data_IF_429853125098
#
_entry.id   IF_429853125098
#
_cell.length_a   1.000
_cell.length_b   1.000
_cell.length_c   1.000
_cell.angle_alpha   90.00
_cell.angle_beta   90.00
_cell.angle_gamma   90.00
#
_symmetry.space_group_name_H-M   'P 1'
#
loop_
_entity.id
_entity.type
_entity.pdbx_description
1 polymer ?
#
# COMPACT_ATOMS: atom_id res chain seq x y z
N UNK A 1 -34.33 -11.54 -20.80
CA UNK A 1 -34.76 -11.06 -19.11
C UNK A 1 -33.28 -11.14 -18.61
N UNK A 2 -32.28 -11.94 -18.57
CA UNK A 2 -31.13 -11.54 -17.84
C UNK A 2 -30.47 -10.33 -18.20
N UNK A 3 -30.20 -10.19 -19.31
CA UNK A 3 -29.34 -9.07 -20.06
C UNK A 3 -29.52 -7.71 -19.39
N UNK A 4 -30.88 -7.43 -19.33
CA UNK A 4 -31.68 -6.25 -18.38
C UNK A 4 -30.95 -6.35 -16.93
N UNK A 5 -31.00 -7.39 -16.19
CA UNK A 5 -30.27 -7.66 -14.94
C UNK A 5 -28.82 -7.31 -14.68
N UNK A 6 -28.27 -7.82 -15.41
CA UNK A 6 -26.65 -7.46 -15.39
C UNK A 6 -25.92 -6.72 -16.00
N UNK A 7 -26.91 -5.98 -16.42
CA UNK A 7 -26.53 -4.74 -17.23
C UNK A 7 -25.64 -3.99 -16.23
N UNK A 8 -24.61 -3.65 -16.26
CA UNK A 8 -23.70 -2.56 -15.67
C UNK A 8 -24.31 -1.09 -15.41
N UNK A 9 -24.19 -0.78 -14.37
CA UNK A 9 -24.46 0.58 -14.16
C UNK A 9 -23.20 1.68 -15.66
N UNK A 10 -24.11 3.13 -15.32
CA UNK A 10 -23.56 4.23 -16.29
C UNK A 10 -22.31 4.44 -15.84
N UNK A 11 -22.25 4.68 -14.63
CA UNK A 11 -20.60 4.64 -13.87
C UNK A 11 -19.65 4.01 -14.36
N UNK A 12 -19.88 2.61 -14.01
CA UNK A 12 -18.99 1.08 -14.73
C UNK A 12 -18.69 1.10 -16.16
N UNK A 13 -19.82 1.36 -16.74
CA UNK A 13 -19.59 2.05 -18.48
C UNK A 13 -18.45 2.82 -18.36
N UNK A 14 -18.63 4.33 -18.05
CA UNK A 14 -17.47 5.19 -18.41
C UNK A 14 -16.08 4.88 -17.72
N UNK A 15 -15.74 4.45 -16.19
CA UNK A 15 -14.90 3.65 -16.15
C UNK A 15 -14.35 2.36 -16.80
N UNK A 16 -14.80 1.76 -17.03
CA UNK A 16 -14.53 0.89 -18.09
C UNK A 16 -13.78 1.42 -19.28
N UNK A 17 -14.73 2.00 -20.01
CA UNK A 17 -14.38 2.81 -21.46
C UNK A 17 -13.02 3.66 -21.33
N UNK A 18 -12.71 4.40 -20.24
CA UNK A 18 -11.44 4.94 -19.82
C UNK A 18 -10.22 4.44 -20.06
N UNK A 19 -10.73 2.75 -19.08
CA UNK A 19 -9.90 2.29 -18.81
C UNK A 19 -8.85 1.56 -20.14
N UNK A 20 -10.09 0.78 -21.06
CA UNK A 20 -9.70 0.58 -22.49
C UNK A 20 -9.22 1.47 -23.18
N UNK A 21 -9.66 2.85 -23.45
CA UNK A 21 -8.77 4.02 -23.83
C UNK A 21 -7.63 3.85 -23.86
N UNK A 22 -7.31 3.93 -22.48
CA UNK A 22 -5.74 3.62 -21.88
C UNK A 22 -4.80 2.38 -22.40
N UNK A 23 -5.32 1.64 -22.91
CA UNK A 23 -5.01 1.01 -23.26
C UNK A 23 -4.66 0.59 -24.61
N UNK A 24 -5.57 0.76 -25.14
CA UNK A 24 -5.55 1.30 -26.94
C UNK A 24 -4.47 2.33 -27.24
N UNK A 25 -4.72 3.61 -26.49
CA UNK A 25 -3.45 4.30 -26.92
C UNK A 25 -1.99 4.43 -26.39
N UNK A 26 -1.46 3.31 -25.41
CA UNK A 26 -0.58 2.56 -24.89
C UNK A 26 0.12 3.32 -23.65
N UNK A 27 -0.74 4.52 -23.08
CA UNK A 27 -1.49 5.36 -21.83
C UNK A 27 -1.05 4.22 -20.38
N UNK A 28 -1.04 3.14 -20.48
CA UNK A 28 -1.22 2.04 -19.09
C UNK A 28 -0.94 2.45 -18.16
N UNK A 29 0.31 3.19 -17.95
CA UNK A 29 0.63 3.93 -16.65
C UNK A 29 -0.44 4.83 -15.69
N UNK A 30 -1.60 5.05 -16.95
CA UNK A 30 -2.56 5.70 -15.95
C UNK A 30 -3.63 4.74 -15.32
N UNK A 31 -3.55 4.01 -15.80
CA UNK A 31 -4.20 2.37 -14.75
C UNK A 31 -3.56 2.49 -13.87
N UNK A 32 -3.48 2.56 -12.11
CA UNK A 32 -3.09 2.42 -10.80
C UNK A 32 -2.32 1.08 -10.27
N UNK A 33 -2.75 0.21 -11.20
CA UNK A 33 -2.77 -0.95 -10.67
C UNK A 33 -1.71 -1.51 -11.67
N UNK A 34 -1.64 -1.42 -13.07
CA UNK A 34 -0.32 -1.48 -13.95
C UNK A 34 0.57 -0.38 -13.49
N UNK A 35 0.57 0.85 -13.01
CA UNK A 35 1.89 1.56 -12.54
C UNK A 35 1.97 0.93 -11.78
N UNK A 36 1.37 0.51 -10.63
CA UNK A 36 2.26 -0.09 -8.95
C UNK A 36 2.71 -1.74 -10.17
N UNK A 37 2.58 -2.43 -10.75
CA UNK A 37 3.16 -2.98 -11.08
C UNK A 37 4.05 -2.82 -11.66
N UNK A 38 4.65 -1.75 -12.24
CA UNK A 38 6.02 -1.40 -12.97
C UNK A 38 7.27 -0.80 -11.93
N UNK A 39 6.41 -0.03 -11.01
CA UNK A 39 7.32 0.43 -10.00
C UNK A 39 8.54 -0.07 -9.66
N UNK A 40 9.95 0.15 -10.34
CA UNK A 40 11.28 -0.46 -10.07
C UNK A 40 11.45 -0.55 -8.54
N UNK A 41 12.08 -1.28 -8.02
CA UNK A 41 12.41 -1.65 -6.91
C UNK A 41 13.00 -0.86 -6.06
N UNK A 42 14.40 -0.31 -6.98
CA UNK A 42 14.91 0.58 -6.57
C UNK A 42 14.13 2.02 -6.27
N UNK A 43 13.37 2.28 -6.80
CA UNK A 43 12.49 3.54 -7.14
C UNK A 43 12.05 3.00 -5.78
N UNK A 44 11.11 1.85 -5.44
CA UNK A 44 10.10 1.80 -4.06
C UNK A 44 11.84 1.88 -3.08
N UNK A 45 12.92 1.42 -2.92
CA UNK A 45 13.78 1.46 -1.91
C UNK A 45 14.39 3.15 -1.88
N UNK A 46 14.66 3.69 -2.87
CA UNK A 46 14.61 5.26 -3.01
C UNK A 46 13.30 5.99 -1.53
N UNK A 47 12.24 5.57 -1.80
CA UNK A 47 10.97 6.07 -1.52
C UNK A 47 10.88 5.62 -0.13
N UNK A 48 11.35 4.40 -0.06
CA UNK A 48 11.66 3.93 1.56
C UNK A 48 12.41 5.14 2.40
N UNK A 49 13.72 4.94 1.61
CA UNK A 49 14.84 6.00 2.62
C UNK A 49 14.38 6.97 2.61
N UNK A 50 13.58 7.63 2.30
CA UNK A 50 12.94 8.91 2.44
C UNK A 50 11.85 8.98 3.17
N UNK A 51 11.04 8.16 3.39
CA UNK A 51 10.39 7.64 4.31
C UNK A 51 10.58 7.67 5.76
N UNK A 52 11.96 6.61 6.07
CA UNK A 52 12.57 6.67 7.11
C UNK A 52 13.45 7.80 7.75
N UNK A 53 13.74 8.00 6.70
CA UNK A 53 14.56 9.92 7.52
C UNK A 53 14.11 10.40 7.94
N UNK A 54 12.41 10.83 7.57
CA UNK A 54 11.30 11.32 8.58
C UNK A 54 11.20 11.06 9.43
N UNK A 55 10.91 9.61 9.57
CA UNK A 55 10.57 8.43 10.97
C UNK A 55 12.27 8.80 12.31
N UNK A 56 13.19 8.92 11.63
CA UNK A 56 14.27 8.77 12.65
C UNK A 56 14.07 9.30 14.03
N UNK A 57 14.32 9.07 15.35
CA UNK A 57 14.40 9.13 16.23
C UNK A 57 12.64 9.14 17.03
N UNK A 58 11.93 8.02 16.14
CA UNK A 58 10.89 7.69 17.23
C UNK A 58 10.96 6.33 18.02
N UNK A 59 10.25 6.16 18.72
CA UNK A 59 10.79 5.23 19.95
C UNK A 59 10.12 3.86 18.77
N UNK A 60 9.65 2.90 18.25
CA UNK A 60 9.48 1.80 17.69
C UNK A 60 10.73 1.69 16.26
N UNK A 61 11.58 0.60 16.40
CA UNK A 61 12.37 -0.08 15.53
C UNK A 61 12.04 0.08 13.86
N UNK A 62 12.18 1.05 13.33
CA UNK A 62 11.76 0.95 12.33
C UNK A 62 12.76 0.56 11.03
N UNK A 63 12.74 -0.11 10.07
CA UNK A 63 13.72 -1.02 9.14
C UNK A 63 13.15 -1.16 7.31
N UNK A 64 13.89 -0.88 6.57
CA UNK A 64 13.77 -1.03 5.02
C UNK A 64 13.49 -2.54 5.23
N UNK A 65 12.45 -3.29 5.00
CA UNK A 65 12.02 -4.82 4.60
C UNK A 65 11.85 -5.49 3.17
N UNK A 66 12.04 -6.72 2.86
CA UNK A 66 11.71 -7.28 1.59
C UNK A 66 10.12 -7.62 1.75
N UNK A 67 9.37 -6.63 0.36
CA UNK A 67 8.02 -7.75 0.24
C UNK A 67 7.77 -8.63 -0.59
N UNK A 68 7.14 -9.14 -0.65
CA UNK A 68 6.72 -10.03 -2.15
C UNK A 68 4.64 -9.75 -2.01
N UNK A 69 4.29 -9.17 -3.15
CA UNK A 69 3.05 -9.05 -3.91
C UNK A 69 3.15 -10.29 -4.69
N UNK A 70 1.55 -10.85 -4.37
CA UNK A 70 0.98 -12.11 -5.70
C UNK A 70 0.03 -11.21 -6.27
N UNK A 71 0.53 -11.45 -7.50
CA UNK A 71 -0.52 -10.78 -8.70
C UNK A 71 -1.68 -11.54 -8.90
N UNK A 72 -2.79 -10.93 -9.13
CA UNK A 72 -3.94 -11.70 -8.67
C UNK A 72 -5.30 -12.24 -7.71
N UNK A 73 -5.84 -11.59 -7.47
CA UNK A 73 -6.73 -12.07 -6.30
C UNK A 73 -7.64 -13.50 -6.86
N UNK A 74 -7.35 -14.22 -5.88
CA UNK A 74 -8.78 -14.98 -5.40
C UNK A 74 -8.87 -16.79 -6.66
N UNK A 75 -8.17 -16.35 -8.12
CA UNK A 75 -8.99 -17.46 -9.00
C UNK A 75 -7.71 -18.06 -9.46
N UNK A 76 -6.21 -17.18 -9.63
CA UNK A 76 -4.79 -18.04 -9.77
C UNK A 76 -3.74 -17.04 -9.66
N UNK A 77 -2.77 -17.22 -8.66
CA UNK A 77 -1.84 -16.56 -8.66
C UNK A 77 -0.70 -16.86 -9.56
N UNK A 78 -0.60 -16.31 -10.73
CA UNK A 78 -0.34 -16.53 -11.66
C UNK A 78 1.83 -15.70 -11.27
N UNK A 79 2.07 -14.74 -10.15
CA UNK A 79 3.50 -14.66 -10.46
C UNK A 79 3.77 -13.75 -9.13
N UNK A 80 4.65 -14.03 -8.20
CA UNK A 80 5.22 -13.24 -6.99
C UNK A 80 5.81 -11.96 -7.70
N UNK A 81 5.55 -11.09 -7.35
CA UNK A 81 6.69 -10.32 -6.99
C UNK A 81 7.12 -9.32 -6.34
N UNK A 82 8.67 -9.17 -6.39
CA UNK A 82 9.35 -8.32 -5.52
C UNK A 82 9.08 -7.33 -5.41
N UNK A 83 9.41 -6.78 -3.91
CA UNK A 83 8.52 -5.27 -3.12
C UNK A 83 9.81 -5.14 -1.92
N UNK A 84 9.10 -3.63 -1.57
CA UNK A 84 9.94 -3.18 -0.75
C UNK A 84 8.78 -2.54 0.42
N UNK A 85 9.41 -3.01 1.81
CA UNK A 85 8.09 -2.37 3.14
C UNK A 85 8.74 -1.41 3.60
N UNK A 86 8.41 -0.68 4.70
CA UNK A 86 8.38 -0.30 5.97
C UNK A 86 8.08 -1.23 6.89
N UNK A 87 8.94 -1.45 7.69
CA UNK A 87 9.00 -2.67 8.93
C UNK A 87 8.97 -2.36 10.38
N UNK A 88 8.11 -2.49 11.13
CA UNK A 88 8.21 -1.36 12.35
C UNK A 88 7.79 -2.14 13.31
N UNK A 89 8.57 -2.45 14.36
CA UNK A 89 8.36 -2.91 15.56
C UNK A 89 8.25 -1.88 16.75
N UNK A 90 7.29 -1.62 17.39
CA UNK A 90 6.71 -0.72 18.13
C UNK A 90 6.92 -1.29 19.70
N UNK A 91 8.03 -0.82 20.16
CA UNK A 91 9.12 -1.19 21.75
C UNK A 91 7.95 -0.70 23.09
N UNK A 92 6.81 0.15 22.54
CA UNK A 92 5.97 0.31 24.09
C UNK A 92 4.35 -0.58 23.78
N UNK A 93 4.45 -1.03 22.87
CA UNK A 93 3.09 -2.41 22.93
C UNK A 93 3.33 -3.08 21.90
N UNK A 94 2.10 -4.07 22.00
CA UNK A 94 2.25 -5.18 20.67
C UNK A 94 2.23 -4.72 19.41
N UNK A 95 2.36 -5.31 18.51
CA UNK A 95 2.66 -5.25 17.11
C UNK A 95 0.64 -5.25 16.69
N UNK A 96 0.17 -5.91 16.93
CA UNK A 96 -1.53 -6.10 17.22
C UNK A 96 -1.86 -5.01 17.52
N UNK A 97 -2.03 -4.02 18.76
CA UNK A 97 -2.17 -2.79 19.16
C UNK A 97 -1.45 -1.45 18.48
N UNK A 98 -0.67 -2.01 17.74
CA UNK A 98 0.14 -0.64 16.99
C UNK A 98 -0.74 -0.66 15.68
N UNK A 99 -1.01 -2.30 14.96
CA UNK A 99 -1.99 -2.79 13.92
C UNK A 99 -3.40 -1.42 14.13
N UNK A 100 -3.74 -1.97 15.26
CA UNK A 100 -5.20 -1.79 15.87
C UNK A 100 -5.68 -0.25 15.72
N UNK A 101 -3.90 0.88 16.51
CA UNK A 101 -4.03 2.10 16.07
C UNK A 101 -3.92 2.60 15.07
N UNK A 102 -3.28 2.62 13.92
CA UNK A 102 -2.95 2.70 12.70
C UNK A 102 -4.63 2.14 11.70
N UNK A 103 -4.94 1.40 12.07
CA UNK A 103 -6.30 1.28 11.49
C UNK A 103 -7.37 2.05 11.89
N UNK A 104 -7.56 3.10 13.11
CA UNK A 104 -8.29 3.67 13.61
C UNK A 104 -8.32 5.46 13.49
N UNK A 105 -6.48 5.46 12.47
CA UNK A 105 -6.28 6.93 12.51
C UNK A 105 -7.51 7.42 11.14
N UNK A 106 -7.20 8.32 10.83
CA UNK A 106 -8.00 9.32 10.20
C UNK A 106 -6.75 9.61 9.21
N UNK A 107 -6.61 9.68 8.17
CA UNK A 107 -7.01 8.24 7.60
C UNK A 107 -6.36 6.77 7.68
N UNK A 108 -7.26 6.20 7.65
CA UNK A 108 -6.47 4.40 8.10
C UNK A 108 -5.86 4.43 7.46
N UNK A 109 -4.61 3.70 8.32
CA UNK A 109 -3.18 2.78 7.46
C UNK A 109 -3.23 1.22 7.52
N UNK A 110 -3.23 0.55 6.73
CA UNK A 110 -4.04 -0.93 6.79
C UNK A 110 -2.47 -1.28 6.06
N UNK A 111 -1.78 -2.18 6.93
CA UNK A 111 -0.79 -2.84 6.76
C UNK A 111 -0.91 -4.33 7.22
N UNK A 112 0.12 -5.18 7.05
CA UNK A 112 0.04 -6.63 7.57
C UNK A 112 1.11 -6.90 8.58
N UNK A 113 1.05 -8.06 9.28
CA UNK A 113 1.61 -8.81 10.42
C UNK A 113 2.71 -9.83 9.79
N UNK A 114 3.87 -10.07 9.42
CA UNK A 114 4.68 -10.86 9.42
C UNK A 114 6.59 -11.11 10.16
N UNK A 115 6.42 -11.97 10.32
CA UNK A 115 7.93 -11.94 11.29
C UNK A 115 8.24 -11.43 12.55
N UNK A 116 7.18 -11.00 13.43
CA UNK A 116 6.92 -10.52 14.44
C UNK A 116 6.94 -8.95 14.10
N UNK A 117 6.42 -7.97 12.65
CA UNK A 117 6.78 -6.75 12.80
C UNK A 117 5.66 -6.43 12.01
N UNK A 118 4.86 -4.92 11.94
CA UNK A 118 3.68 -4.82 10.96
C UNK A 118 4.47 -4.21 9.97
N UNK A 119 4.26 -4.28 8.56
CA UNK A 119 4.50 -3.76 7.56
C UNK A 119 3.49 -2.99 6.66
N UNK A 120 3.90 -2.37 5.92
CA UNK A 120 3.38 -1.05 4.97
C UNK A 120 4.32 -1.34 3.48
N UNK A 121 3.23 -2.42 2.80
CA UNK A 121 4.07 -2.31 1.17
C UNK A 121 3.70 -0.96 0.80
N UNK A 122 5.48 -0.46 0.08
CA UNK A 122 4.99 1.08 -0.83
C UNK A 122 4.84 0.81 -2.24
N UNK A 123 4.60 -0.37 -2.38
CA UNK A 123 3.70 -0.76 -4.02
C UNK A 123 2.28 -0.67 -3.65
N UNK A 124 1.95 -1.10 -3.04
CA UNK A 124 0.39 -0.18 -2.33
C UNK A 124 0.20 0.89 -2.17
N UNK A 125 1.03 1.71 -1.75
CA UNK A 125 0.54 3.38 -1.04
C UNK A 125 0.99 4.35 -2.80
N UNK A 126 -0.06 4.96 -2.59
CA UNK A 126 0.10 6.11 -3.41
C UNK A 126 1.41 6.90 -2.89
N UNK A 127 1.96 7.57 -3.78
CA UNK A 127 3.50 8.69 -3.49
C UNK A 127 3.25 9.91 -2.68
N UNK A 128 1.61 10.19 -3.42
CA UNK A 128 1.39 11.69 -2.71
C UNK A 128 0.63 11.02 -1.03
N UNK A 129 0.82 10.03 -0.82
CA UNK A 129 0.38 9.62 0.70
C UNK A 129 1.22 9.41 1.62
N UNK A 130 2.58 9.46 1.28
CA UNK A 130 3.14 9.32 2.45
C UNK A 130 3.12 9.90 3.15
N UNK A 131 3.08 11.24 3.16
CA UNK A 131 2.62 12.38 3.91
C UNK A 131 1.97 12.00 5.56
N UNK A 132 0.47 11.20 5.00
CA UNK A 132 -0.53 10.89 5.37
C UNK A 132 0.32 9.59 6.56
N UNK A 133 1.45 8.44 5.63
CA UNK A 133 1.29 7.48 6.34
C UNK A 133 2.50 8.40 7.35
N UNK A 134 3.24 9.04 7.25
CA UNK A 134 4.46 9.25 8.43
C UNK A 134 3.88 9.90 9.54
N UNK A 135 2.67 10.94 9.61
CA UNK A 135 1.90 11.35 10.20
C UNK A 135 1.23 10.40 11.13
N UNK A 136 0.48 9.63 10.58
CA UNK A 136 -0.20 8.11 10.78
C UNK A 136 0.78 7.39 12.09
N UNK A 137 1.89 7.32 11.55
CA UNK A 137 3.01 6.30 12.29
C UNK A 137 3.36 7.16 13.41
N UNK A 138 3.77 8.68 13.31
CA UNK A 138 4.02 9.56 14.32
C UNK A 138 3.11 9.43 15.89
N UNK A 139 1.53 9.67 14.80
CA UNK A 139 0.30 9.71 15.85
C UNK A 139 0.61 8.40 16.86
N UNK A 140 0.47 7.55 15.84
CA UNK A 140 0.47 5.75 16.50
C UNK A 140 1.35 5.66 17.45
N UNK A 141 2.85 6.32 17.35
CA UNK A 141 3.86 6.47 18.18
C UNK A 141 3.49 7.08 19.97
N UNK A 142 3.13 8.29 19.43
CA UNK A 142 2.31 8.76 21.07
C UNK A 142 1.26 8.76 21.58
N UNK A 143 0.49 7.52 20.83
CA UNK A 143 -0.77 7.24 21.65
C UNK A 143 -0.45 5.87 22.16
N UNK A 144 0.52 5.30 21.94
CA UNK A 144 1.83 4.07 22.95
C UNK A 144 2.59 4.69 24.00
N UNK A 145 2.77 5.95 24.22
CA UNK A 145 3.57 6.36 25.46
C UNK A 145 2.66 6.48 26.51
#
# INVERSE_FOLDING_TARGET
>A
PLFRALRCDKLIFAALQSTVDFHLVGSTSEIPTIAFLRISKDELRARAAAILARLRGLPPQIAIGRGSVKVGGGTLPRSMLSSITIDIFPESCSVQDFASILRRSIPPVIGYIANGRFKLDLRTIFPHQDDAVVDAIRTACAATH
#
